data_IF_844885396704
#
_entry.id   IF_844885396704
#
_cell.length_a   1.000
_cell.length_b   1.000
_cell.length_c   1.000
_cell.angle_alpha   90.00
_cell.angle_beta   90.00
_cell.angle_gamma   90.00
#
_symmetry.space_group_name_H-M   'P 1'
#
loop_
_entity.id
_entity.type
_entity.pdbx_description
1 polymer ?
#
# COMPACT_ATOMS: atom_id res chain seq x y z
N UNK A 1 13.08 41.59 -3.86
CA UNK A 1 12.61 40.78 -2.74
C UNK A 1 12.19 39.65 -2.65
N UNK A 2 10.83 39.23 -3.55
CA UNK A 2 10.02 38.30 -3.59
C UNK A 2 10.72 36.96 -3.97
N UNK A 3 11.43 37.42 -5.43
CA UNK A 3 11.73 36.56 -6.23
C UNK A 3 13.30 35.56 -5.17
N UNK A 4 14.13 36.76 -4.81
CA UNK A 4 15.10 36.33 -4.04
C UNK A 4 14.54 34.84 -2.86
N UNK A 5 13.24 35.23 -2.02
CA UNK A 5 13.37 34.70 -1.09
C UNK A 5 12.14 33.30 -1.49
N UNK A 6 11.46 33.22 -2.72
CA UNK A 6 11.12 32.13 -3.15
C UNK A 6 12.21 30.96 -3.46
N UNK A 7 13.38 31.79 -4.49
CA UNK A 7 14.50 30.94 -4.43
C UNK A 7 15.12 29.99 -3.30
N UNK A 8 15.85 30.87 -2.06
CA UNK A 8 16.02 30.78 -1.00
C UNK A 8 15.24 29.67 -0.61
N UNK A 9 13.61 29.44 -0.77
CA UNK A 9 13.21 28.67 0.10
C UNK A 9 13.28 27.27 -0.99
N UNK A 10 13.43 27.00 -1.82
CA UNK A 10 13.14 26.36 -3.38
C UNK A 10 14.75 25.73 -2.70
N UNK A 11 15.53 26.23 -2.68
CA UNK A 11 16.79 25.75 -2.76
C UNK A 11 16.72 24.92 -0.95
N UNK A 12 16.84 25.42 0.15
CA UNK A 12 16.30 24.64 1.49
C UNK A 12 15.36 23.64 1.13
N UNK A 13 14.14 23.42 0.04
CA UNK A 13 13.18 22.40 0.07
C UNK A 13 14.38 21.24 -0.09
N UNK A 14 14.57 21.35 -1.57
CA UNK A 14 15.74 20.91 -2.63
C UNK A 14 16.97 20.12 -1.43
N UNK A 15 17.22 20.91 -0.79
CA UNK A 15 18.10 20.17 0.43
C UNK A 15 17.86 19.35 0.80
N UNK A 16 16.68 19.43 1.31
CA UNK A 16 16.10 18.77 2.97
C UNK A 16 15.64 17.39 2.10
N UNK A 17 14.95 17.39 0.89
CA UNK A 17 14.92 16.23 -0.02
C UNK A 17 15.92 15.19 -0.16
N UNK A 18 16.91 16.44 -1.02
CA UNK A 18 18.72 15.77 -1.26
C UNK A 18 19.06 14.44 0.49
N UNK A 19 19.14 15.44 1.29
CA UNK A 19 19.43 14.51 2.56
C UNK A 19 18.73 13.71 3.26
N UNK A 20 17.20 13.90 2.96
CA UNK A 20 16.41 12.58 3.06
C UNK A 20 16.66 11.38 2.07
N UNK A 21 16.98 11.57 0.76
CA UNK A 21 17.23 10.66 -0.34
C UNK A 21 18.43 9.75 -0.11
N UNK A 22 19.58 10.48 0.61
CA UNK A 22 20.88 10.60 0.88
C UNK A 22 20.73 9.11 1.94
N UNK A 23 20.00 9.62 3.15
CA UNK A 23 19.73 9.22 4.13
C UNK A 23 19.15 7.56 4.04
N UNK A 24 18.13 7.53 3.11
CA UNK A 24 17.31 6.43 2.63
C UNK A 24 17.90 5.63 1.67
N UNK A 25 18.96 5.96 0.95
CA UNK A 25 19.96 4.86 0.32
C UNK A 25 21.07 4.24 0.85
N UNK A 26 21.38 4.94 2.21
CA UNK A 26 22.71 4.25 2.92
C UNK A 26 21.33 3.04 3.59
N UNK A 27 20.42 3.45 4.31
CA UNK A 27 19.75 2.85 5.01
C UNK A 27 19.18 1.46 4.13
N UNK A 28 18.52 1.78 2.78
CA UNK A 28 18.53 0.73 1.69
C UNK A 28 19.80 -0.05 1.57
N UNK A 29 20.87 0.12 1.84
CA UNK A 29 22.11 -0.30 1.59
C UNK A 29 22.45 -1.29 2.88
N UNK A 30 22.47 -0.79 4.17
CA UNK A 30 22.38 -1.22 5.43
C UNK A 30 21.16 -2.37 5.21
N UNK A 31 20.48 -2.06 4.43
CA UNK A 31 19.06 -3.33 4.98
C UNK A 31 19.93 -5.15 3.87
N UNK A 32 20.27 -3.93 2.73
CA UNK A 32 21.12 -4.95 1.60
C UNK A 32 21.65 -5.82 2.03
N UNK A 33 23.07 -5.58 3.13
CA UNK A 33 23.70 -6.22 3.79
C UNK A 33 23.06 -7.17 5.06
N UNK A 34 22.24 -6.43 5.57
CA UNK A 34 21.36 -7.33 6.74
C UNK A 34 21.10 -8.37 5.95
N UNK A 35 20.55 -8.55 5.10
CA UNK A 35 19.86 -9.87 3.89
C UNK A 35 17.64 -9.50 4.60
N UNK A 36 17.90 -8.12 4.99
CA UNK A 36 16.26 -7.94 5.44
C UNK A 36 15.28 -8.23 3.63
N UNK A 37 13.95 -8.46 4.04
CA UNK A 37 12.90 -8.51 3.22
C UNK A 37 12.96 -6.65 2.34
N UNK A 38 12.73 -6.64 1.12
CA UNK A 38 12.37 -5.60 0.65
C UNK A 38 13.21 -4.62 1.28
N UNK A 39 14.50 -4.45 1.29
CA UNK A 39 15.65 -3.57 1.18
C UNK A 39 15.75 -2.36 0.92
N UNK A 40 14.87 -1.68 0.01
CA UNK A 40 14.77 -0.42 -1.15
C UNK A 40 13.44 -0.16 -0.53
N UNK A 41 12.66 -0.94 0.02
CA UNK A 41 11.78 0.14 0.96
C UNK A 41 11.67 -0.30 2.13
N UNK A 42 12.62 -0.88 2.97
CA UNK A 42 11.99 -0.96 4.55
C UNK A 42 12.92 0.03 4.79
N UNK A 43 14.07 -0.13 4.18
CA UNK A 43 15.20 0.92 5.06
C UNK A 43 15.41 2.21 4.97
N UNK A 44 14.73 2.46 3.52
CA UNK A 44 14.17 3.96 3.53
C UNK A 44 12.92 4.36 4.34
N UNK A 45 11.82 3.39 4.82
CA UNK A 45 10.82 4.14 5.71
C UNK A 45 11.03 3.82 6.89
N UNK A 46 12.36 3.15 7.57
CA UNK A 46 12.44 3.00 8.89
C UNK A 46 13.23 4.39 9.19
N UNK A 47 14.34 4.46 8.74
CA UNK A 47 15.35 5.62 8.55
C UNK A 47 14.46 7.02 8.50
N UNK A 48 13.83 7.31 7.37
CA UNK A 48 12.86 8.40 7.14
C UNK A 48 11.61 8.52 8.29
N UNK A 49 10.78 7.71 9.20
CA UNK A 49 10.55 7.51 10.19
C UNK A 49 11.24 8.11 11.37
N UNK A 50 12.27 7.22 11.68
CA UNK A 50 12.88 7.49 12.84
C UNK A 50 13.01 9.34 12.67
N UNK A 51 14.25 9.67 11.94
CA UNK A 51 14.40 10.62 11.69
C UNK A 51 13.36 11.85 11.95
N UNK A 52 12.26 11.61 11.15
CA UNK A 52 11.16 12.71 11.08
C UNK A 52 10.49 12.70 12.73
N UNK A 53 10.66 11.25 13.78
CA UNK A 53 9.89 11.38 15.04
C UNK A 53 11.45 12.04 15.87
N UNK A 54 12.27 11.82 15.42
CA UNK A 54 13.28 12.54 16.18
C UNK A 54 13.49 14.04 15.71
N UNK A 55 13.12 14.67 14.98
CA UNK A 55 12.70 16.48 14.95
C UNK A 55 13.28 16.86 13.94
N UNK A 56 13.76 15.83 13.02
CA UNK A 56 14.48 16.36 11.57
C UNK A 56 13.46 16.70 10.82
N UNK A 57 13.59 17.43 9.39
CA UNK A 57 12.89 17.97 9.04
C UNK A 57 13.33 17.18 7.79
N UNK A 58 12.27 15.41 7.64
CA UNK A 58 12.33 15.10 6.47
C UNK A 58 11.76 15.51 5.53
N UNK A 59 11.82 15.37 4.38
CA UNK A 59 10.72 15.54 3.21
C UNK A 59 10.52 15.06 1.21
N UNK A 60 9.80 14.46 1.29
CA UNK A 60 9.38 13.76 0.42
C UNK A 60 8.92 14.80 -0.93
N UNK A 61 9.52 14.07 -2.30
CA UNK A 61 8.97 14.84 -3.27
C UNK A 61 8.04 14.47 -3.93
N UNK A 62 6.91 14.70 -3.96
CA UNK A 62 5.32 14.24 -4.73
C UNK A 62 5.92 13.74 -6.01
N UNK A 63 6.66 14.40 -6.88
CA UNK A 63 6.82 13.85 -8.59
C UNK A 63 7.89 12.30 -7.65
N UNK A 64 8.56 12.55 -7.40
CA UNK A 64 9.61 11.05 -7.00
C UNK A 64 8.39 10.19 -6.59
N UNK A 65 7.63 10.14 -5.59
CA UNK A 65 6.64 8.96 -5.11
C UNK A 65 5.43 8.57 -6.15
N UNK A 66 4.95 9.95 -7.01
CA UNK A 66 4.68 9.35 -8.31
C UNK A 66 5.33 8.39 -9.29
N UNK A 67 6.40 9.10 -9.42
CA UNK A 67 7.22 8.03 -10.55
C UNK A 67 7.54 6.50 -9.97
N UNK A 68 7.71 6.23 -8.48
CA UNK A 68 8.22 4.76 -8.27
C UNK A 68 6.40 4.50 -8.34
N UNK A 69 5.22 4.96 -7.71
CA UNK A 69 4.09 4.27 -7.98
C UNK A 69 4.03 4.18 -9.08
N UNK A 70 4.03 4.77 -10.27
CA UNK A 70 3.99 4.50 -12.10
C UNK A 70 4.80 3.51 -12.53
N UNK A 71 6.45 3.24 -12.14
CA UNK A 71 7.11 2.52 -12.35
C UNK A 71 6.86 0.75 -11.41
N UNK A 72 6.18 0.81 -10.45
CA UNK A 72 5.54 -0.27 -9.92
C UNK A 72 4.10 -0.93 -10.47
N UNK A 73 3.36 0.09 -11.00
CA UNK A 73 2.21 -0.46 -11.46
C UNK A 73 3.13 -1.08 -12.51
N UNK A 74 3.84 -0.34 -13.95
CA UNK A 74 4.16 -0.98 -15.26
C UNK A 74 5.02 -2.42 -14.35
N UNK A 75 5.98 -2.69 -13.71
CA UNK A 75 6.17 -3.72 -13.30
C UNK A 75 5.55 -4.86 -12.81
N UNK A 76 4.53 -4.47 -12.20
CA UNK A 76 3.45 -5.88 -11.93
C UNK A 76 2.30 -5.80 -13.23
N UNK A 77 2.17 -4.94 -13.55
CA UNK A 77 1.18 -5.32 -14.80
C UNK A 77 1.75 -6.34 -15.58
N UNK A 78 3.50 -6.18 -16.03
CA UNK A 78 3.45 -6.92 -16.90
C UNK A 78 3.56 -8.27 -16.35
N UNK A 79 3.52 -9.14 -15.26
CA UNK A 79 3.17 -9.97 -14.76
C UNK A 79 1.95 -10.83 -14.79
N UNK A 80 0.93 -9.99 -15.42
CA UNK A 80 -0.19 -10.55 -16.33
C UNK A 80 -0.27 -11.17 -17.43
N UNK A 81 0.24 -12.43 -18.05
CA UNK A 81 0.28 -12.98 -18.77
C UNK A 81 -1.41 -13.64 -18.86
N UNK A 82 -1.55 -14.33 -20.26
CA UNK A 82 -2.64 -14.85 -20.42
C UNK A 82 -3.08 -16.13 -19.83
N UNK A 83 -1.68 -17.19 -19.68
CA UNK A 83 -1.89 -18.04 -18.70
C UNK A 83 -2.65 -17.51 -17.12
N UNK A 84 -2.13 -16.52 -16.48
CA UNK A 84 -2.26 -16.07 -15.04
C UNK A 84 -3.37 -15.39 -15.01
N UNK A 85 -3.76 -14.54 -16.29
CA UNK A 85 -5.66 -13.82 -16.37
C UNK A 85 -6.39 -14.98 -16.55
N UNK A 86 -6.28 -16.28 -16.63
CA UNK A 86 -7.16 -17.25 -16.97
C UNK A 86 -7.05 -18.20 -15.62
N UNK A 87 -5.87 -17.93 -14.56
CA UNK A 87 -6.05 -18.33 -14.01
C UNK A 87 -6.99 -17.34 -12.65
N UNK A 88 -6.27 -15.83 -12.50
CA UNK A 88 -7.01 -15.29 -12.16
C UNK A 88 -8.62 -14.75 -11.97
N UNK A 89 -9.29 -15.04 -13.16
CA UNK A 89 -10.53 -15.01 -14.02
C UNK A 89 -11.48 -16.16 -13.03
N UNK A 90 -10.50 -17.49 -13.13
CA UNK A 90 -11.00 -19.07 -12.94
C UNK A 90 -11.39 -18.71 -11.18
N UNK A 91 -10.69 -18.06 -10.03
CA UNK A 91 -10.62 -17.48 -9.28
C UNK A 91 -11.69 -16.19 -8.90
N UNK A 92 -12.76 -16.35 -9.37
CA UNK A 92 -13.69 -14.74 -8.94
C UNK A 92 -14.13 -14.93 -7.34
N UNK A 93 -14.86 -15.99 -7.13
CA UNK A 93 -15.38 -16.60 -5.90
C UNK A 93 -14.60 -16.35 -5.20
N UNK A 94 -13.46 -16.17 -4.87
CA UNK A 94 -12.06 -16.09 -3.85
C UNK A 94 -11.99 -14.09 -3.44
N UNK A 95 -12.60 -13.43 -4.84
CA UNK A 95 -12.19 -12.13 -4.77
C UNK A 95 -13.38 -11.53 -3.74
N UNK A 96 -14.87 -12.43 -4.27
CA UNK A 96 -16.07 -12.01 -3.57
C UNK A 96 -15.15 -12.24 -1.95
N UNK A 97 -14.63 -13.74 -1.39
CA UNK A 97 -14.74 -13.89 -0.23
C UNK A 97 -14.02 -13.23 0.55
N UNK A 98 -12.41 -12.59 -0.67
CA UNK A 98 -11.55 -11.95 0.21
C UNK A 98 -12.46 -10.22 0.73
N UNK A 99 -12.96 -9.72 0.03
CA UNK A 99 -14.29 -8.63 -0.01
C UNK A 99 -14.77 -8.49 1.34
N UNK A 100 -15.70 -9.67 1.38
CA UNK A 100 -16.43 -9.57 2.77
C UNK A 100 -15.46 -9.65 3.58
N UNK A 101 -14.78 -10.93 3.79
CA UNK A 101 -13.27 -10.80 4.67
C UNK A 101 -13.42 -9.51 4.93
N UNK A 102 -12.55 -8.98 4.04
CA UNK A 102 -11.51 -7.31 4.66
C UNK A 102 -12.70 -6.08 5.16
N UNK A 103 -14.18 -6.43 4.44
CA UNK A 103 -15.18 -5.32 5.19
C UNK A 103 -15.62 -5.71 6.76
N UNK A 104 -15.85 -7.42 6.79
CA UNK A 104 -16.17 -7.91 8.25
C UNK A 104 -15.06 -7.41 9.38
N UNK A 105 -13.71 -8.11 8.95
CA UNK A 105 -12.45 -7.57 9.56
C UNK A 105 -12.32 -6.26 9.99
N UNK A 106 -12.37 -5.54 8.70
CA UNK A 106 -12.44 -3.73 9.25
C UNK A 106 -13.67 -3.30 10.17
N UNK A 107 -15.22 -3.36 9.92
CA UNK A 107 -16.47 -3.76 10.53
C UNK A 107 -15.71 -3.86 12.35
N UNK A 108 -15.58 -4.89 12.34
CA UNK A 108 -15.44 -5.81 14.04
C UNK A 108 -14.03 -4.92 14.57
N UNK A 109 -12.79 -4.69 13.60
CA UNK A 109 -11.63 -3.73 14.29
C UNK A 109 -12.40 -2.40 15.10
N UNK A 110 -13.72 -1.80 14.43
CA UNK A 110 -13.82 -0.65 14.26
C UNK A 110 -14.57 -0.83 15.44
N UNK A 111 -15.84 -1.69 15.65
CA UNK A 111 -16.46 -2.04 16.93
C UNK A 111 -14.96 -1.75 18.44
N UNK A 112 -13.71 -3.09 17.50
CA UNK A 112 -13.14 -3.31 18.98
C UNK A 112 -12.49 -1.65 19.56
N UNK A 113 -12.29 -1.25 18.46
CA UNK A 113 -11.20 0.17 18.29
C UNK A 113 -12.26 1.01 19.34
N UNK A 114 -13.74 1.57 18.79
CA UNK A 114 -14.57 1.87 19.51
C UNK A 114 -14.61 1.34 21.06
N UNK A 115 -14.92 0.25 21.49
CA UNK A 115 -15.44 -0.36 22.87
C UNK A 115 -13.90 0.08 23.86
N UNK A 116 -12.38 0.22 22.89
CA UNK A 116 -11.23 0.38 23.51
C UNK A 116 -11.08 1.58 24.48
N UNK A 117 -11.66 2.39 23.00
CA UNK A 117 -11.04 3.82 23.12
C UNK A 117 -12.05 4.82 23.94
N UNK A 118 -13.26 4.74 23.23
CA UNK A 118 -14.47 5.35 24.13
C UNK A 118 -14.52 5.86 25.26
N UNK A 119 -14.26 5.15 26.42
CA UNK A 119 -14.41 5.28 27.66
C UNK A 119 -13.20 6.11 28.41
N UNK A 120 -12.16 6.28 27.35
CA UNK A 120 -10.99 7.25 27.92
C UNK A 120 -10.59 8.15 26.83
N UNK A 121 -11.11 8.03 25.98
CA UNK A 121 -11.19 9.67 24.92
C UNK A 121 -12.02 10.14 24.85
N UNK A 122 -12.43 11.37 25.52
CA UNK A 122 -13.64 12.14 24.76
C UNK A 122 -13.84 12.53 23.83
N UNK A 123 -14.74 12.63 23.08
CA UNK A 123 -15.31 12.73 21.99
C UNK A 123 -15.28 11.88 20.91
N UNK A 124 -14.37 10.34 21.06
CA UNK A 124 -14.63 9.46 20.11
C UNK A 124 -15.59 9.38 20.00
N UNK A 125 -16.85 9.16 18.49
CA UNK A 125 -17.40 8.40 17.98
C UNK A 125 -17.19 7.38 17.34
N UNK A 126 -18.10 6.21 16.87
CA UNK A 126 -18.16 5.38 16.15
C UNK A 126 -17.49 5.74 14.90
N UNK A 127 -18.49 6.95 14.18
CA UNK A 127 -18.05 7.28 12.66
C UNK A 127 -16.73 6.93 12.55
N UNK A 128 -15.94 7.75 13.54
CA UNK A 128 -14.13 7.99 13.60
C UNK A 128 -13.57 6.39 13.42
N UNK A 129 -14.02 5.54 14.59
CA UNK A 129 -13.45 3.79 14.50
C UNK A 129 -13.75 3.58 13.53
N UNK A 130 -14.88 3.63 12.95
CA UNK A 130 -15.19 2.81 11.44
C UNK A 130 -14.40 3.49 10.47
N UNK A 131 -14.65 4.44 9.97
CA UNK A 131 -13.50 4.92 8.54
C UNK A 131 -11.82 4.36 9.15
N UNK A 132 -11.55 4.92 10.06
CA UNK A 132 -10.01 4.35 10.77
C UNK A 132 -10.08 2.94 10.59
N UNK A 133 -10.96 1.92 10.82
CA UNK A 133 -10.55 0.65 10.67
C UNK A 133 -10.55 0.07 9.48
N UNK A 134 -11.75 0.50 8.39
CA UNK A 134 -11.39 0.08 6.82
C UNK A 134 -10.00 -0.25 5.99
N UNK A 135 -9.90 -1.14 5.36
CA UNK A 135 -8.72 -1.66 4.98
C UNK A 135 -8.91 -1.43 3.22
N UNK A 136 -8.74 0.49 3.10
CA UNK A 136 -8.69 0.53 1.73
C UNK A 136 -7.21 1.91 1.42
N UNK A 137 -8.07 2.49 0.65
CA UNK A 137 -6.94 3.58 0.67
C UNK A 137 -7.08 4.87 1.76
N UNK A 138 -6.03 4.90 2.27
CA UNK A 138 -6.13 5.97 3.38
C UNK A 138 -6.57 7.22 2.78
N UNK A 139 -6.23 7.94 1.93
CA UNK A 139 -6.19 9.33 1.30
C UNK A 139 -7.77 9.45 1.03
N UNK A 140 -8.54 8.51 0.55
CA UNK A 140 -9.80 8.01 -0.09
C UNK A 140 -10.76 8.27 0.94
N UNK A 141 -10.46 6.76 2.11
CA UNK A 141 -11.43 7.06 3.36
C UNK A 141 -11.21 7.92 3.91
N UNK A 142 -9.81 8.81 3.76
CA UNK A 142 -10.06 10.01 4.98
C UNK A 142 -10.79 11.22 3.89
N UNK A 143 -11.08 11.54 2.92
CA UNK A 143 -11.93 12.09 2.57
C UNK A 143 -13.36 12.18 2.12
N UNK A 144 -13.59 10.69 2.39
CA UNK A 144 -15.13 10.43 3.41
C UNK A 144 -15.63 10.43 4.53
N UNK A 145 -14.65 9.72 5.23
CA UNK A 145 -14.42 10.58 6.71
C UNK A 145 -14.75 11.84 7.08
N UNK A 146 -14.37 12.59 6.31
CA UNK A 146 -14.49 14.27 6.48
C UNK A 146 -15.61 14.75 6.30
N UNK A 147 -16.48 14.29 5.23
CA UNK A 147 -17.33 14.45 4.52
C UNK A 147 -18.39 14.11 5.55
N UNK A 148 -18.54 13.16 6.31
CA UNK A 148 -19.21 12.31 7.35
C UNK A 148 -18.42 13.01 8.92
N UNK A 149 -18.18 13.82 8.95
CA UNK A 149 -17.66 14.61 9.99
C UNK A 149 -17.08 14.32 11.33
N UNK A 150 -16.32 12.76 10.70
CA UNK A 150 -15.07 11.99 11.72
C UNK A 150 -13.81 13.06 11.82
N UNK A 151 -13.22 12.52 12.61
CA UNK A 151 -11.94 12.45 13.06
C UNK A 151 -10.92 12.52 11.97
N UNK A 152 -10.65 13.44 11.14
CA UNK A 152 -9.78 12.83 9.64
C UNK A 152 -8.12 13.20 10.34
N UNK A 153 -7.60 13.28 11.27
CA UNK A 153 -6.58 13.31 12.15
C UNK A 153 -6.46 11.76 12.48
N UNK A 154 -7.04 11.24 13.63
CA UNK A 154 -7.20 9.80 14.03
C UNK A 154 -7.30 8.94 13.24
N UNK A 155 -8.30 9.17 11.67
CA UNK A 155 -8.66 8.15 10.57
C UNK A 155 -7.15 7.72 9.94
N UNK A 156 -6.37 9.40 9.60
CA UNK A 156 -5.45 9.33 9.03
C UNK A 156 -4.39 9.12 9.40
N UNK A 157 -3.87 8.66 10.67
CA UNK A 157 -3.24 8.00 11.71
C UNK A 157 -3.13 6.23 11.86
N UNK A 158 -4.64 6.38 11.97
CA UNK A 158 -4.87 4.81 12.12
C UNK A 158 -3.84 4.18 10.64
N UNK A 159 -4.62 4.75 9.38
CA UNK A 159 -3.80 4.01 8.12
C UNK A 159 -2.75 4.28 8.39
N UNK A 160 -1.75 5.29 8.53
CA UNK A 160 -0.67 5.69 8.30
C UNK A 160 0.34 4.48 8.95
N UNK A 161 0.28 4.17 10.35
CA UNK A 161 0.00 3.61 11.19
C UNK A 161 0.20 1.80 10.94
N UNK A 162 -1.17 1.64 10.46
CA UNK A 162 -1.15 0.36 10.51
C UNK A 162 -0.63 -0.15 9.16
N UNK A 163 -0.33 0.82 7.96
CA UNK A 163 0.33 0.29 6.63
C UNK A 163 1.91 0.34 6.94
N UNK A 164 2.38 1.18 7.78
CA UNK A 164 4.34 1.02 8.23
C UNK A 164 4.09 -0.81 8.71
N UNK A 165 3.49 -1.04 9.94
CA UNK A 165 3.19 -2.18 10.34
C UNK A 165 2.99 -3.56 9.60
N UNK A 166 2.16 -3.60 8.78
CA UNK A 166 2.09 -4.15 7.96
C UNK A 166 3.29 -4.32 6.75
N UNK A 167 3.80 -3.19 6.47
CA UNK A 167 4.85 -3.21 5.62
C UNK A 167 6.04 -3.58 5.79
N UNK A 168 6.14 -3.70 7.34
CA UNK A 168 7.11 -4.33 7.94
C UNK A 168 7.28 -5.45 8.63
N UNK A 169 6.23 -6.41 9.06
CA UNK A 169 6.08 -6.93 10.01
C UNK A 169 5.49 -8.20 8.84
N UNK A 170 5.13 -8.52 7.80
CA UNK A 170 4.24 -9.37 6.50
C UNK A 170 5.86 -9.69 5.66
N UNK A 171 6.42 -9.10 4.85
CA UNK A 171 7.65 -9.47 4.67
C UNK A 171 8.82 -9.94 5.68
N UNK A 172 8.82 -9.36 6.59
CA UNK A 172 9.66 -10.47 7.29
C UNK A 172 9.40 -11.48 8.03
N UNK A 173 7.92 -11.94 8.52
CA UNK A 173 7.06 -12.62 9.18
C UNK A 173 7.44 -13.89 7.81
N UNK A 174 7.13 -13.73 6.48
CA UNK A 174 6.61 -14.71 5.64
C UNK A 174 8.73 -14.83 5.57
N UNK A 175 9.44 -14.16 5.16
CA UNK A 175 11.11 -14.49 4.75
C UNK A 175 11.77 -15.61 6.20
N UNK A 176 11.52 -14.89 8.02
CA UNK A 176 12.07 -15.53 8.46
C UNK A 176 11.34 -17.22 8.72
N UNK A 177 9.88 -17.21 8.34
CA UNK A 177 9.41 -18.32 8.88
C UNK A 177 9.99 -19.50 6.95
N UNK A 178 10.80 -19.19 6.65
CA UNK A 178 11.09 -19.56 4.58
C UNK A 178 9.87 -20.19 4.26
N UNK A 179 8.48 -19.42 4.07
CA UNK A 179 7.79 -19.40 3.57
C UNK A 179 7.70 -19.23 2.02
N UNK A 180 7.68 -20.21 0.98
CA UNK A 180 8.31 -19.71 -0.75
C UNK A 180 6.34 -19.89 -1.20
N UNK A 181 6.62 -19.19 -1.82
CA UNK A 181 5.23 -18.73 -3.20
C UNK A 181 5.04 -20.29 -4.19
N UNK A 182 4.61 -19.85 -5.35
CA UNK A 182 4.05 -20.20 -6.24
C UNK A 182 5.93 -20.11 -6.95
N UNK A 183 6.79 -21.28 -7.47
CA UNK A 183 7.55 -21.42 -8.54
C UNK A 183 7.23 -20.62 -9.59
N UNK A 184 6.89 -19.46 -9.91
CA UNK A 184 6.30 -19.27 -11.17
C UNK A 184 7.56 -18.43 -11.77
N UNK A 185 8.40 -19.42 -12.95
CA UNK A 185 9.10 -19.00 -13.38
C UNK A 185 9.64 -18.18 -13.69
N UNK A 186 10.62 -17.20 -14.14
CA UNK A 186 10.86 -15.45 -14.32
C UNK A 186 9.63 -15.16 -15.08
N UNK A 187 8.63 -14.23 -14.88
CA UNK A 187 8.16 -13.46 -16.22
C UNK A 187 8.47 -13.80 -17.43
N UNK A 188 8.18 -14.17 -18.16
CA UNK A 188 9.41 -13.66 -19.78
C UNK A 188 10.53 -13.15 -19.59
N UNK A 189 11.99 -13.93 -19.69
CA UNK A 189 13.44 -13.20 -20.15
C UNK A 189 13.25 -12.62 -21.27
N UNK A 190 12.18 -11.16 -21.24
CA UNK A 190 11.83 -10.12 -21.92
C UNK A 190 13.33 -9.16 -21.78
N UNK A 191 14.14 -9.50 -22.83
CA UNK A 191 15.36 -8.51 -22.67
C UNK A 191 14.97 -7.10 -22.54
N UNK A 192 15.85 -6.59 -22.38
CA UNK A 192 15.67 -4.78 -22.66
C UNK A 192 16.18 -4.65 -24.06
N UNK A 193 15.02 -3.33 -24.05
CA UNK A 193 14.99 -2.68 -24.89
C UNK A 193 14.64 -1.09 -24.69
N UNK A 194 15.67 -0.68 -24.98
CA UNK A 194 15.69 1.32 -24.84
C UNK A 194 14.33 1.64 -25.73
N UNK A 195 14.14 1.20 -26.67
CA UNK A 195 13.34 1.56 -27.74
C UNK A 195 11.59 1.27 -27.08
N UNK A 196 11.56 0.16 -26.59
CA UNK A 196 10.75 -0.46 -26.45
C UNK A 196 10.31 0.11 -24.69
N UNK A 197 11.10 0.55 -23.77
CA UNK A 197 11.07 0.98 -22.75
C UNK A 197 10.59 2.57 -22.94
N UNK A 198 10.89 3.16 -23.96
CA UNK A 198 10.24 4.17 -24.14
C UNK A 198 9.03 3.95 -24.46
N UNK A 199 8.53 3.25 -25.19
CA UNK A 199 7.51 3.42 -25.82
C UNK A 199 5.99 2.53 -24.76
N UNK A 200 6.88 2.05 -24.01
CA UNK A 200 6.02 1.14 -22.77
C UNK A 200 6.09 2.40 -21.76
N UNK A 201 7.11 3.58 -21.80
CA UNK A 201 6.69 4.67 -20.62
C UNK A 201 5.63 5.99 -21.39
N UNK A 202 5.55 5.67 -22.78
CA UNK A 202 4.45 6.49 -23.10
C UNK A 202 3.28 6.40 -22.75
N UNK A 203 3.05 5.14 -23.55
CA UNK A 203 1.46 4.44 -23.06
C UNK A 203 0.76 4.30 -21.98
N UNK A 204 2.23 4.01 -21.35
CA UNK A 204 1.28 3.83 -19.56
C UNK A 204 1.34 5.33 -18.87
N UNK A 205 2.18 6.00 -19.28
CA UNK A 205 1.74 7.45 -18.75
C UNK A 205 0.68 7.93 -19.17
N UNK A 206 0.12 7.77 -20.46
CA UNK A 206 -1.20 8.21 -21.40
C UNK A 206 -2.15 7.39 -20.28
N UNK A 207 -1.63 6.53 -19.80
CA UNK A 207 -2.94 5.55 -19.15
C UNK A 207 -2.95 5.97 -17.34
N UNK A 208 -1.82 6.32 -16.94
CA UNK A 208 -1.99 7.25 -15.63
C UNK A 208 -2.49 8.43 -15.69
N UNK A 209 -2.11 9.48 -17.06
CA UNK A 209 -3.11 10.78 -17.56
C UNK A 209 -4.55 10.43 -17.26
N UNK A 210 -4.96 9.65 -18.33
CA UNK A 210 -6.45 8.98 -18.30
C UNK A 210 -6.80 8.90 -16.91
N UNK A 211 -6.38 8.11 -16.33
CA UNK A 211 -6.86 7.77 -14.83
C UNK A 211 -6.81 9.22 -13.82
N UNK A 212 -6.12 9.83 -14.42
CA UNK A 212 -5.91 11.13 -13.72
C UNK A 212 -7.01 12.01 -13.67
N UNK A 213 -7.38 12.30 -15.21
CA UNK A 213 -8.42 12.95 -15.38
C UNK A 213 -9.45 12.72 -14.79
N UNK A 214 -9.81 11.28 -14.75
CA UNK A 214 -11.03 10.74 -14.12
C UNK A 214 -11.12 11.25 -12.37
N UNK A 215 -10.49 11.66 -12.26
CA UNK A 215 -10.08 12.18 -10.70
C UNK A 215 -10.32 11.19 -9.90
N UNK A 216 -9.54 10.39 -10.03
CA UNK A 216 -9.59 8.87 -9.51
C UNK A 216 -7.91 8.72 -8.67
N UNK A 217 -8.00 8.68 -7.59
CA UNK A 217 -6.81 8.14 -6.24
C UNK A 217 -5.49 7.30 -7.06
N UNK A 218 -4.64 7.40 -6.88
CA UNK A 218 -3.42 6.78 -7.07
C UNK A 218 -3.29 6.10 -8.60
N UNK A 219 -3.52 7.37 -9.43
CA UNK A 219 -3.81 7.85 -11.05
C UNK A 219 -2.23 7.36 -11.67
N UNK A 220 -1.67 7.38 -10.84
CA UNK A 220 0.22 6.83 -11.52
C UNK A 220 0.60 5.24 -11.31
N UNK A 221 0.09 4.40 -10.39
CA UNK A 221 -0.09 3.30 -9.91
C UNK A 221 -1.04 2.51 -10.93
N UNK A 222 -2.53 2.90 -10.87
CA UNK A 222 -3.68 2.38 -11.68
C UNK A 222 -3.68 2.30 -13.04
N UNK A 223 -3.22 3.83 -13.38
CA UNK A 223 -3.25 3.59 -14.86
C UNK A 223 -2.22 3.09 -15.58
N UNK A 224 -1.02 3.05 -15.03
CA UNK A 224 -0.05 2.08 -15.35
C UNK A 224 0.40 0.68 -15.48
N UNK A 225 -0.38 0.45 -14.22
CA UNK A 225 -1.03 -1.23 -13.87
C UNK A 225 -1.83 -1.56 -15.40
N UNK A 226 -3.29 -0.82 -14.85
CA UNK A 226 -4.28 -1.59 -16.08
C UNK A 226 -3.55 -1.62 -17.56
N UNK A 227 -2.85 -0.50 -18.19
CA UNK A 227 -1.81 -0.67 -19.31
C UNK A 227 -0.95 -1.40 -19.71
N UNK A 228 -0.80 -1.93 -18.56
CA UNK A 228 0.67 -2.98 -18.42
C UNK A 228 -0.04 -4.40 -18.53
N UNK A 229 -1.43 -4.50 -17.83
CA UNK A 229 -2.21 -5.70 -18.13
C UNK A 229 -2.54 -6.32 -19.29
N UNK A 230 -3.07 -4.86 -19.73
CA UNK A 230 -3.44 -5.07 -21.21
C UNK A 230 -2.47 -5.19 -22.03
N UNK A 231 -1.46 -4.73 -22.02
CA UNK A 231 -0.33 -5.20 -22.97
C UNK A 231 0.23 -6.35 -22.79
N UNK A 232 0.43 -7.41 -21.43
CA UNK A 232 0.97 -8.33 -21.11
C UNK A 232 -0.47 -9.10 -21.68
N UNK A 233 -1.13 -9.07 -21.19
CA UNK A 233 -2.59 -9.83 -22.04
C UNK A 233 -2.65 -9.65 -23.08
N UNK A 234 -2.09 -9.30 -23.82
CA UNK A 234 -2.24 -9.30 -25.57
C UNK A 234 -0.94 -10.14 -25.97
N UNK A 235 0.07 -10.48 -25.63
CA UNK A 235 1.68 -11.09 -25.33
C UNK A 235 2.06 -9.61 -25.77
N UNK A 236 2.26 -8.70 -25.94
CA UNK A 236 3.03 -7.14 -26.39
C UNK A 236 3.81 -6.91 -25.55
N UNK A 237 4.91 -7.56 -25.97
CA UNK A 237 6.23 -7.88 -24.66
C UNK A 237 7.38 -6.16 -25.71
N UNK A 238 7.26 -4.83 -24.76
CA UNK A 238 8.10 -4.05 -25.53
C UNK A 238 9.12 -3.77 -24.67
N UNK A 239 9.57 -4.11 -23.11
CA UNK A 239 10.63 -3.89 -22.39
C UNK A 239 10.41 -4.61 -21.24
N UNK A 240 11.31 -5.00 -20.72
CA UNK A 240 11.23 -5.45 -19.23
C UNK A 240 12.27 -4.21 -18.39
N UNK A 241 11.39 -3.62 -17.05
CA UNK A 241 11.93 -3.03 -15.67
C UNK A 241 13.01 -3.39 -15.69
N UNK A 242 14.36 -2.09 -15.43
CA UNK A 242 15.53 -2.51 -14.84
C UNK A 242 15.47 -2.74 -13.55
N UNK A 243 16.15 -3.76 -12.73
CA UNK A 243 15.79 -3.67 -11.26
C UNK A 243 15.84 -2.29 -10.59
N UNK A 244 17.43 -1.79 -11.06
CA UNK A 244 17.49 -0.06 -10.73
C UNK A 244 16.57 0.54 -10.37
N UNK A 245 15.58 0.07 -11.79
CA UNK A 245 14.25 1.15 -11.58
C UNK A 245 13.62 0.84 -10.30
N UNK A 246 12.87 -0.38 -10.36
CA UNK A 246 12.05 -0.64 -9.44
C UNK A 246 12.71 -0.45 -7.89
N UNK A 247 13.55 -0.76 -7.73
CA UNK A 247 14.77 -0.31 -6.57
C UNK A 247 14.55 1.40 -5.98
N UNK A 248 14.67 2.25 -6.98
CA UNK A 248 14.13 3.58 -6.73
C UNK A 248 13.16 3.62 -6.75
N UNK A 249 12.14 3.63 -7.25
CA UNK A 249 10.81 3.26 -7.11
C UNK A 249 10.39 2.68 -5.80
N UNK A 250 10.95 1.36 -5.32
CA UNK A 250 10.74 1.45 -3.77
C UNK A 250 10.97 2.41 -2.84
N UNK A 251 12.55 3.00 -3.44
CA UNK A 251 12.80 3.94 -1.88
C UNK A 251 12.21 5.31 -1.95
N UNK A 252 11.70 5.11 -3.37
CA UNK A 252 10.52 6.45 -3.32
C UNK A 252 9.69 6.94 -2.71
N UNK A 253 8.91 5.39 -2.44
CA UNK A 253 7.53 5.03 -1.68
C UNK A 253 7.66 4.70 -0.21
N UNK A 254 8.95 4.06 -0.12
CA UNK A 254 9.79 3.80 1.02
C UNK A 254 9.80 5.15 2.00
N UNK A 255 10.51 5.98 1.33
CA UNK A 255 10.21 7.81 1.91
C UNK A 255 9.07 7.95 2.13
N UNK A 256 8.40 8.10 1.26
CA UNK A 256 6.93 8.90 1.10
C UNK A 256 5.97 8.48 2.53
N UNK A 257 6.29 6.98 2.52
CA UNK A 257 5.22 6.66 3.48
C UNK A 257 5.88 7.01 4.88
N UNK A 258 7.60 7.11 5.00
CA UNK A 258 8.31 7.53 6.07
C UNK A 258 8.21 8.67 6.85
N UNK A 259 8.58 9.56 6.07
CA UNK A 259 8.05 11.26 6.52
C UNK A 259 6.33 11.57 7.17
N UNK A 260 5.81 10.75 6.80
CA UNK A 260 4.37 11.08 7.75
C UNK A 260 4.39 10.57 9.63
N UNK A 261 5.53 10.09 9.68
CA UNK A 261 5.83 9.19 10.87
C UNK A 261 6.72 11.01 12.03
N UNK A 262 5.64 12.28 12.37
CA UNK A 262 6.26 13.05 12.90
C UNK A 262 5.92 13.15 14.47
N UNK A 263 7.23 13.91 15.47
CA UNK A 263 6.70 13.80 16.52
C UNK A 263 5.68 14.40 16.88
N UNK A 264 5.06 14.79 16.44
CA UNK A 264 3.60 15.53 16.54
C UNK A 264 2.72 14.91 16.74
N UNK A 265 2.75 13.70 14.98
CA UNK A 265 2.15 12.52 15.15
C UNK A 265 1.92 11.48 16.00
N UNK A 266 3.14 11.54 17.16
CA UNK A 266 3.27 10.32 18.10
C UNK A 266 2.44 10.89 19.71
N UNK A 267 2.54 12.45 19.56
CA UNK A 267 2.30 12.89 20.76
C UNK A 267 0.72 12.84 20.78
N UNK A 268 0.29 13.09 19.57
CA UNK A 268 -1.38 13.94 19.31
C UNK A 268 -2.57 12.49 20.14
N UNK A 269 -2.09 11.55 20.14
CA UNK A 269 -2.57 10.14 20.33
C UNK A 269 -2.28 8.91 20.89
N UNK A 270 -1.26 9.21 21.89
CA UNK A 270 -0.34 7.93 21.98
C UNK A 270 -1.09 6.68 22.20
N UNK A 271 -2.42 6.43 23.21
CA UNK A 271 -3.22 5.86 23.16
C UNK A 271 -3.66 4.99 22.00
N UNK A 272 -4.64 6.01 21.21
CA UNK A 272 -4.83 5.60 20.30
C UNK A 272 -3.82 5.06 18.87
N UNK A 273 -2.75 5.37 19.03
CA UNK A 273 -1.81 4.91 17.93
C UNK A 273 -1.53 3.46 19.22
N UNK A 274 -1.38 3.40 20.12
CA UNK A 274 -1.18 1.98 20.84
C UNK A 274 -2.28 0.73 20.52
N UNK A 275 -3.30 1.15 20.59
CA UNK A 275 -4.54 0.91 20.17
C UNK A 275 -4.80 -0.05 19.07
N UNK A 276 -4.52 0.88 17.73
CA UNK A 276 -4.03 1.04 16.39
C UNK A 276 -3.34 -0.30 16.42
N UNK A 277 -2.00 -0.18 16.43
CA UNK A 277 -0.96 -0.80 16.69
C UNK A 277 -0.81 -2.40 16.70
N UNK A 278 -1.79 -2.56 18.00
CA UNK A 278 -2.35 -4.13 18.69
C UNK A 278 -3.13 -4.39 17.68
N UNK A 279 -4.23 -3.64 17.48
CA UNK A 279 -5.58 -4.10 16.62
C UNK A 279 -4.51 -4.65 15.37
N UNK A 280 -3.96 -4.00 14.32
CA UNK A 280 -2.96 -4.46 13.60
C UNK A 280 -2.37 -5.57 13.31
N UNK A 281 -1.83 -5.49 14.47
CA UNK A 281 -0.75 -7.42 14.91
C UNK A 281 -2.06 -8.50 14.78
N UNK A 282 -3.63 -7.85 15.42
CA UNK A 282 -4.20 -9.15 15.70
C UNK A 282 -4.75 -8.90 14.06
N UNK A 283 -5.05 -8.25 13.58
CA UNK A 283 -6.02 -8.40 12.01
C UNK A 283 -4.73 -8.76 11.21
N UNK A 284 -3.50 -8.98 11.39
CA UNK A 284 -2.70 -9.65 10.43
C UNK A 284 -2.85 -11.26 10.68
N UNK A 285 -2.42 -11.32 12.03
CA UNK A 285 -2.99 -12.92 12.64
C UNK A 285 -4.25 -13.65 12.22
N UNK A 286 -5.22 -13.00 12.41
CA UNK A 286 -6.69 -13.52 11.46
C UNK A 286 -6.68 -13.47 10.44
N UNK A 287 -5.98 -12.55 9.72
CA UNK A 287 -5.75 -12.54 8.37
C UNK A 287 -5.08 -14.02 7.92
N UNK A 288 -3.68 -14.19 8.79
CA UNK A 288 -2.88 -15.37 8.58
C UNK A 288 -3.94 -16.31 8.72
N UNK A 289 -4.71 -16.86 9.92
CA UNK A 289 -5.73 -18.07 9.53
C UNK A 289 -6.47 -18.20 8.93
N UNK A 290 -6.85 -17.27 8.30
CA UNK A 290 -8.15 -16.86 7.20
C UNK A 290 -7.44 -17.50 6.19
N UNK A 291 -5.87 -17.22 6.15
CA UNK A 291 -5.36 -17.48 4.71
C UNK A 291 -5.10 -18.97 4.87
N UNK A 292 -5.01 -20.25 5.90
CA UNK A 292 -4.75 -21.44 5.84
C UNK A 292 -6.16 -22.28 5.45
N UNK A 293 -7.13 -21.64 5.82
CA UNK A 293 -8.51 -21.77 5.58
C UNK A 293 -8.48 -21.67 3.71
N UNK A 294 -8.12 -20.25 2.85
CA UNK A 294 -7.95 -20.22 1.41
C UNK A 294 -7.14 -21.28 0.81
N UNK A 295 -5.75 -21.24 1.91
CA UNK A 295 -4.84 -22.31 1.13
C UNK A 295 -5.59 -23.77 1.25
N UNK A 296 -6.48 -24.42 1.60
CA UNK A 296 -7.50 -25.46 1.54
C UNK A 296 -8.06 -25.50 0.42
N UNK A 297 -9.21 -24.50 0.06
CA UNK A 297 -9.86 -24.31 -0.31
C UNK A 297 -8.89 -24.00 -2.13
N UNK A 298 -8.46 -23.38 -2.42
CA UNK A 298 -7.33 -23.22 -3.34
C UNK A 298 -6.44 -23.45 -3.69
N UNK A 299 -5.87 -24.51 -3.15
CA UNK A 299 -4.18 -25.32 -3.15
C UNK A 299 -3.33 -24.32 -3.85
N UNK A 300 -3.44 -23.01 -3.72
CA UNK A 300 -2.14 -21.57 -3.54
C UNK A 300 -1.41 -21.40 -1.77
N UNK A 301 -0.26 -21.39 -2.39
CA UNK A 301 0.96 -20.84 -1.61
C UNK A 301 0.06 -20.02 -0.35
N UNK A 302 0.33 -20.81 1.05
CA UNK A 302 0.21 -19.68 2.42
C UNK A 302 0.66 -18.18 2.10
N UNK A 303 1.68 -18.08 1.56
CA UNK A 303 2.33 -17.10 1.76
C UNK A 303 1.59 -15.89 0.42
N UNK A 304 1.06 -16.48 -0.35
CA UNK A 304 0.42 -15.97 -1.67
C UNK A 304 -1.01 -15.48 -0.83
N UNK A 305 -1.49 -16.76 -0.33
CA UNK A 305 -3.44 -15.72 0.40
C UNK A 305 -3.00 -14.96 1.68
N UNK A 306 -1.84 -15.08 1.94
CA UNK A 306 -1.30 -14.10 3.34
C UNK A 306 -1.16 -12.59 3.10
N UNK A 307 -0.54 -12.22 2.12
CA UNK A 307 -0.15 -10.81 1.03
C UNK A 307 -1.56 -10.72 0.28
N UNK A 308 -2.46 -11.71 0.15
CA UNK A 308 -3.74 -11.33 -0.99
C UNK A 308 -4.62 -10.80 0.55
N UNK A 309 -4.39 -11.47 1.61
CA UNK A 309 -5.82 -11.00 2.69
C UNK A 309 -5.28 -9.71 3.86
N UNK A 310 -3.95 -9.73 2.89
CA UNK A 310 -3.04 -8.53 4.99
C UNK A 310 -3.81 -7.33 4.32
N UNK A 311 -4.29 -6.74 5.57
CA UNK A 311 -4.23 -5.06 5.61
C UNK A 311 -3.48 -3.97 5.38
N UNK A 312 -2.37 -4.20 4.62
CA UNK A 312 -1.02 -3.73 3.50
C UNK A 312 -2.16 -2.77 2.63
N UNK A 313 -1.24 -2.01 1.82
CA UNK A 313 -1.36 -0.89 0.78
C UNK A 313 -0.95 -1.77 -0.27
N UNK A 314 -2.10 -1.58 -1.56
CA UNK A 314 -1.32 -2.62 -2.82
C UNK A 314 -0.22 -2.39 -3.14
N UNK A 315 0.55 -1.36 -3.55
CA UNK A 315 2.19 -1.48 -3.70
C UNK A 315 2.78 -2.27 -3.29
N UNK A 316 2.70 -2.18 -1.16
CA UNK A 316 3.49 -2.54 -0.47
C UNK A 316 3.28 -4.48 -0.67
N UNK A 317 2.11 -4.83 -0.69
CA UNK A 317 1.56 -6.32 -0.41
C UNK A 317 2.66 -6.47 -2.03
N UNK A 318 2.08 -6.08 -3.06
CA UNK A 318 2.57 -6.54 -4.59
C UNK A 318 3.83 -6.57 -5.03
N UNK A 319 4.49 -5.75 -4.12
CA UNK A 319 5.93 -5.27 -4.40
C UNK A 319 6.81 -6.56 -4.18
N UNK A 320 5.93 -7.13 -2.23
CA UNK A 320 6.61 -7.96 -1.51
C UNK A 320 6.58 -9.12 -2.31
N UNK A 321 5.04 -9.52 -2.90
CA UNK A 321 5.02 -10.82 -3.92
C UNK A 321 5.82 -10.65 -4.80
N UNK A 322 6.60 -9.52 -5.82
CA UNK A 322 7.13 -9.61 -6.48
C UNK A 322 8.42 -9.78 -6.03
N UNK A 323 8.94 -9.50 -5.41
CA UNK A 323 10.26 -9.63 -4.63
C UNK A 323 10.69 -10.77 -3.98
N UNK A 324 9.66 -11.64 -3.33
CA UNK A 324 9.71 -12.69 -2.65
C UNK A 324 9.31 -13.87 -3.64
N UNK A 325 8.64 -13.41 -4.63
CA UNK A 325 8.36 -14.31 -6.06
C UNK A 325 7.02 -15.08 -5.48
N UNK A 326 6.31 -14.46 -4.70
CA UNK A 326 4.64 -15.19 -4.22
C UNK A 326 3.50 -15.06 -5.13
N UNK A 327 3.76 -15.14 -6.36
CA UNK A 327 2.50 -15.37 -7.26
C UNK A 327 1.45 -13.93 -7.06
N UNK A 328 2.21 -13.02 -7.92
CA UNK A 328 2.68 -11.37 -8.16
C UNK A 328 0.99 -11.24 -8.22
N UNK A 329 0.28 -11.42 -9.66
CA UNK A 329 -0.66 -11.37 -10.36
C UNK A 329 -1.93 -11.56 -9.73
N UNK A 330 -1.84 -12.67 -8.58
CA UNK A 330 -2.66 -13.35 -7.65
C UNK A 330 -3.19 -12.53 -6.85
N UNK A 331 -2.00 -11.73 -5.63
CA UNK A 331 -1.92 -10.55 -5.38
C UNK A 331 -2.10 -9.48 -5.49
N UNK A 332 -2.07 -9.03 -6.90
CA UNK A 332 -1.73 -7.79 -7.23
C UNK A 332 -3.83 -7.92 -7.52
N UNK A 333 -4.36 -8.67 -8.83
CA UNK A 333 -5.52 -8.74 -8.57
C UNK A 333 -6.70 -8.42 -7.15
N UNK A 334 -6.55 -9.19 -6.40
CA UNK A 334 -7.30 -9.34 -4.90
C UNK A 334 -7.35 -8.32 -4.42
N UNK A 335 -5.78 -7.72 -4.33
CA UNK A 335 -5.63 -6.20 -3.47
C UNK A 335 -6.47 -5.28 -4.02
N UNK A 336 -6.24 -5.37 -5.58
CA UNK A 336 -6.45 -3.78 -6.42
C UNK A 336 -8.18 -4.16 -6.53
N UNK A 337 -9.12 -5.49 -6.55
CA UNK A 337 -10.48 -5.93 -6.40
C UNK A 337 -11.07 -5.41 -5.15
N UNK A 338 -10.22 -5.36 -3.98
CA UNK A 338 -10.19 -5.40 -2.66
C UNK A 338 -10.93 -3.47 -2.53
N UNK A 339 -9.66 -3.22 -2.74
CA UNK A 339 -9.61 -1.77 -2.74
C UNK A 339 -10.74 -0.93 -3.45
N UNK A 340 -11.19 -1.32 -4.67
CA UNK A 340 -12.19 -0.57 -5.60
C UNK A 340 -13.31 -0.75 -4.47
N UNK A 341 -13.53 -2.65 -4.03
CA UNK A 341 -14.82 -2.96 -3.93
C UNK A 341 -15.03 -1.61 -2.13
N UNK A 342 -14.46 -1.73 -1.30
CA UNK A 342 -13.91 -1.31 -0.16
C UNK A 342 -14.69 0.44 -0.36
N UNK A 343 -13.77 1.08 -1.52
CA UNK A 343 -13.84 2.45 -1.27
C UNK A 343 -15.42 2.44 -2.89
N UNK A 344 -16.31 1.76 -3.25
CA UNK A 344 -17.12 1.83 -3.36
C UNK A 344 -18.09 1.49 -2.20
N UNK A 345 -18.13 0.77 -1.43
CA UNK A 345 -19.10 0.27 -0.33
C UNK A 345 -18.95 0.77 1.26
N UNK A 346 -17.88 1.41 1.34
CA UNK A 346 -17.50 2.06 2.90
C UNK A 346 -18.63 2.91 3.07
N UNK A 347 -19.10 3.64 2.33
CA UNK A 347 -20.17 4.58 2.13
C UNK A 347 -21.62 3.93 2.37
N UNK A 348 -21.88 3.07 1.35
CA UNK A 348 -23.13 2.79 1.67
C UNK A 348 -23.07 1.86 3.46
N UNK A 349 -22.35 1.15 3.14
CA UNK A 349 -22.32 0.18 4.16
C UNK A 349 -22.57 1.29 5.87
N UNK A 350 -21.90 2.19 5.59
CA UNK A 350 -21.85 3.30 6.53
C UNK A 350 -23.26 3.50 6.52
N UNK A 351 -23.78 3.99 5.65
CA UNK A 351 -25.30 4.58 5.87
C UNK A 351 -26.39 3.49 6.52
N UNK A 352 -26.23 2.33 5.86
CA UNK A 352 -27.02 1.01 6.31
C UNK A 352 -26.86 0.77 7.85
N UNK A 353 -25.51 0.58 8.06
CA UNK A 353 -25.14 0.39 9.46
C UNK A 353 -25.86 1.62 10.27
N UNK A 354 -25.63 2.96 10.06
CA UNK A 354 -26.11 4.06 11.19
C UNK A 354 -27.62 4.27 11.01
N UNK A 355 -28.19 3.63 9.69
CA UNK A 355 -29.59 3.42 9.91
C UNK A 355 -30.20 2.46 11.09
N UNK A 356 -29.58 1.44 10.95
CA UNK A 356 -29.93 0.28 12.07
C UNK A 356 -29.44 0.89 13.23
N UNK A 357 -29.18 2.02 13.45
CA UNK A 357 -28.57 2.32 14.86
C UNK A 357 -27.36 1.87 15.27
N UNK A 358 -26.73 0.79 14.46
CA UNK A 358 -24.86 0.29 15.35
C UNK A 358 -23.96 1.16 15.09
N UNK A 359 -24.34 2.09 14.59
CA UNK A 359 -23.06 2.66 14.69
C UNK A 359 -23.79 4.39 15.29
N UNK A 360 -24.77 4.49 16.16
CA UNK A 360 -25.45 5.36 16.92
C UNK A 360 -24.84 5.42 18.17
N UNK A 361 -24.31 6.34 18.42
CA UNK A 361 -23.69 6.62 20.14
C UNK A 361 -24.09 6.33 21.67
#
# INVERSE_FOLDING_TARGET
MKLAHRLELAFRQSRRVVLTLLAAWIAAQACVALHTPLPWMIGPLLITSALSIAGVRTLSWNPFRNTGQWVIGVALGLSFTPHVNAMVVSLWWLVVVCIVWSLALGYGFGLWLYAFNAPRFVGLDKTTTYFASLIGGASEITLIAERKHARTDLVAAAHSLRVLIVTVAVPSAIQGLGWHGLDVAPSSTQAFSATGLLLLTLLTGLGAMGVKMMGRSNPWFIGSLLVSIGLASNEIALSSIPVEMTNAAQLAIGVSLGVRFTAEFLHTAPRWLASVGVGTLVMILLCVGFSFVLQELTQLPLATMVLSTAPGGIAEMAITAKVLQLGVAVVTALQVCRLIAVLILAEPLFIWLNARGWLKA
#
